data_IF_884300646340
#
_entry.id   IF_884300646340
#
_cell.length_a   1.000
_cell.length_b   1.000
_cell.length_c   1.000
_cell.angle_alpha   90.00
_cell.angle_beta   90.00
_cell.angle_gamma   90.00
#
_symmetry.space_group_name_H-M   'P 1'
#
loop_
_entity.id
_entity.type
_entity.pdbx_description
1 polymer ?
#
# COMPACT_ATOMS: atom_id res chain seq x y z
N UNK A 1 22.54 -37.36 6.29
CA UNK A 1 22.18 -36.10 6.39
C UNK A 1 23.69 -35.01 6.12
N UNK A 2 24.51 -36.15 5.30
CA UNK A 2 25.86 -35.09 4.71
C UNK A 2 25.40 -33.92 4.28
N UNK A 3 25.76 -32.85 4.65
CA UNK A 3 25.87 -31.83 3.90
C UNK A 3 27.16 -31.33 2.93
N UNK A 4 26.76 -31.11 1.45
CA UNK A 4 27.67 -30.41 0.72
C UNK A 4 28.08 -28.71 1.13
N UNK A 5 29.39 -28.52 -0.04
CA UNK A 5 29.67 -26.96 0.19
C UNK A 5 28.96 -25.69 0.43
N UNK A 6 27.56 -26.04 0.25
CA UNK A 6 26.67 -24.96 -0.19
C UNK A 6 25.15 -25.98 1.01
N UNK A 7 25.91 -26.59 1.99
CA UNK A 7 24.94 -27.00 3.16
C UNK A 7 23.87 -27.70 2.65
N UNK A 8 23.87 -28.05 1.46
CA UNK A 8 22.44 -28.88 0.34
C UNK A 8 22.38 -30.41 1.11
N UNK A 9 21.77 -30.88 1.45
CA UNK A 9 21.57 -32.17 1.67
C UNK A 9 21.05 -33.06 0.57
N UNK A 10 21.15 -34.20 0.27
CA UNK A 10 20.83 -35.33 -0.71
C UNK A 10 19.00 -34.73 -1.11
N UNK A 11 18.45 -34.85 -0.24
CA UNK A 11 17.28 -34.28 -0.82
C UNK A 11 16.92 -32.79 -1.47
N UNK A 12 17.52 -31.56 -1.09
CA UNK A 12 18.05 -30.60 -1.66
C UNK A 12 18.40 -30.69 -3.31
N UNK A 13 19.42 -31.40 -3.42
CA UNK A 13 19.62 -32.36 -4.90
C UNK A 13 18.48 -32.76 -5.33
N UNK A 14 17.37 -33.61 -4.90
CA UNK A 14 16.65 -33.89 -5.25
C UNK A 14 15.69 -32.74 -6.27
N UNK A 15 15.74 -32.09 -5.00
CA UNK A 15 14.25 -31.10 -5.23
C UNK A 15 15.00 -30.12 -6.59
N UNK A 16 16.55 -29.78 -6.53
CA UNK A 16 16.59 -29.14 -7.58
C UNK A 16 16.84 -29.58 -9.23
N UNK A 17 16.82 -31.22 -8.90
CA UNK A 17 16.71 -31.70 -10.20
C UNK A 17 15.50 -32.22 -10.41
N UNK A 18 14.47 -32.11 -9.48
CA UNK A 18 12.89 -33.06 -9.76
C UNK A 18 12.54 -34.04 -9.70
N UNK A 19 13.69 -35.06 -9.08
CA UNK A 19 14.20 -36.59 -9.00
C UNK A 19 12.78 -36.83 -8.15
N UNK A 20 11.91 -37.56 -8.32
CA UNK A 20 10.55 -37.73 -7.02
C UNK A 20 10.99 -38.95 -6.84
N UNK A 21 11.13 -40.08 -7.43
CA UNK A 21 12.00 -41.70 -7.06
C UNK A 21 12.31 -41.22 -5.96
N UNK A 22 14.00 -40.76 -6.76
CA UNK A 22 14.78 -40.77 -5.71
C UNK A 22 14.85 -40.21 -4.28
N UNK A 23 13.72 -38.99 -4.37
CA UNK A 23 13.31 -38.16 -3.33
C UNK A 23 12.73 -38.96 -1.77
N UNK A 24 11.75 -39.92 -2.84
CA UNK A 24 11.06 -40.78 -1.62
C UNK A 24 12.02 -42.06 -1.37
N UNK A 25 12.94 -42.78 -2.39
CA UNK A 25 13.60 -43.57 -1.95
C UNK A 25 14.54 -43.19 -0.18
N UNK A 26 15.24 -41.38 -0.88
CA UNK A 26 15.96 -41.05 0.21
C UNK A 26 15.28 -40.70 1.77
N UNK A 27 13.57 -40.41 1.66
CA UNK A 27 12.86 -40.57 2.51
C UNK A 27 12.79 -41.66 3.48
N UNK A 28 12.40 -42.65 2.31
CA UNK A 28 12.51 -44.20 3.00
C UNK A 28 13.69 -44.62 3.83
N UNK A 29 14.62 -44.22 3.92
CA UNK A 29 16.24 -44.43 3.83
C UNK A 29 16.74 -43.47 5.34
N UNK A 30 15.89 -43.07 5.78
CA UNK A 30 15.76 -42.44 6.58
C UNK A 30 16.47 -40.69 6.63
N UNK A 31 16.20 -39.88 5.58
CA UNK A 31 17.03 -38.90 5.23
C UNK A 31 15.77 -37.91 5.75
N UNK A 32 16.91 -36.68 6.75
CA UNK A 32 15.86 -35.66 7.78
C UNK A 32 14.97 -34.78 6.69
N UNK A 33 14.05 -34.22 6.73
CA UNK A 33 13.77 -32.88 5.90
C UNK A 33 13.82 -31.85 6.62
N UNK A 34 14.33 -31.55 8.00
CA UNK A 34 14.14 -30.71 8.82
C UNK A 34 15.59 -29.61 8.43
N UNK A 35 16.61 -30.52 7.09
CA UNK A 35 17.70 -30.18 8.04
C UNK A 35 18.17 -28.55 6.97
N UNK A 36 18.72 -27.43 7.59
CA UNK A 36 18.44 -26.30 6.39
C UNK A 36 19.66 -26.21 5.55
N UNK A 37 20.15 -25.54 4.41
CA UNK A 37 21.16 -25.75 4.09
C UNK A 37 21.78 -24.17 3.90
N UNK A 38 23.25 -23.65 3.77
CA UNK A 38 23.48 -21.88 4.37
C UNK A 38 22.69 -21.16 3.84
N UNK A 39 21.86 -21.26 3.20
CA UNK A 39 20.53 -19.94 3.06
C UNK A 39 19.48 -19.98 3.63
N UNK A 40 19.57 -21.00 4.94
CA UNK A 40 18.26 -20.95 5.97
C UNK A 40 17.07 -22.07 5.34
N UNK A 41 17.35 -22.59 4.08
CA UNK A 41 16.42 -23.34 3.54
C UNK A 41 16.41 -25.10 3.54
N UNK A 42 15.04 -25.23 3.86
CA UNK A 42 14.74 -26.60 4.12
C UNK A 42 14.41 -26.77 2.36
N UNK A 43 14.63 -28.55 2.34
CA UNK A 43 13.83 -29.20 0.95
C UNK A 43 12.45 -28.55 0.77
N UNK A 44 11.74 -28.05 1.33
CA UNK A 44 10.29 -28.02 0.99
C UNK A 44 10.86 -26.47 0.35
N UNK A 45 10.59 -25.36 1.86
CA UNK A 45 11.64 -24.06 1.54
C UNK A 45 12.39 -23.99 0.07
N UNK A 46 12.95 -24.83 -0.14
CA UNK A 46 13.78 -24.59 -1.46
C UNK A 46 12.82 -24.81 -2.82
N UNK A 47 11.84 -26.02 -3.02
CA UNK A 47 11.24 -26.25 -4.17
C UNK A 47 10.11 -25.22 -4.14
N UNK A 48 9.68 -24.30 -2.87
CA UNK A 48 9.24 -22.78 -2.66
C UNK A 48 9.79 -22.02 -3.99
N UNK A 49 11.12 -21.72 -3.26
CA UNK A 49 11.93 -20.77 -4.06
C UNK A 49 12.05 -21.29 -5.66
N UNK A 50 12.05 -22.08 -5.64
CA UNK A 50 12.64 -22.45 -7.35
C UNK A 50 10.86 -22.51 -8.08
N UNK A 51 10.44 -22.50 -7.08
CA UNK A 51 8.38 -22.65 -8.16
C UNK A 51 8.55 -23.93 -8.52
N UNK A 52 8.73 -25.15 -8.14
CA UNK A 52 8.61 -26.28 -8.46
C UNK A 52 7.56 -26.86 -8.02
N UNK A 53 6.17 -26.63 -8.21
CA UNK A 53 5.01 -26.83 -7.64
C UNK A 53 4.47 -28.56 -7.33
N UNK A 54 4.98 -29.78 -8.36
CA UNK A 54 4.99 -30.88 -8.51
C UNK A 54 6.31 -31.32 -6.83
N UNK A 55 7.20 -30.93 -7.15
CA UNK A 55 7.77 -30.80 -5.76
C UNK A 55 7.26 -30.71 -4.32
N UNK A 56 6.72 -29.54 -4.53
CA UNK A 56 6.50 -29.29 -3.20
C UNK A 56 5.27 -29.65 -3.01
N UNK A 57 4.28 -29.74 -3.59
CA UNK A 57 2.99 -30.67 -3.03
C UNK A 57 3.72 -32.15 -2.69
N UNK A 58 4.24 -32.77 -3.61
CA UNK A 58 4.87 -34.09 -3.20
C UNK A 58 5.51 -34.13 -1.26
N UNK A 59 6.33 -33.05 -1.48
CA UNK A 59 7.16 -32.79 0.00
C UNK A 59 5.74 -32.93 1.24
N UNK A 60 5.20 -31.45 0.62
CA UNK A 60 3.79 -31.45 1.56
C UNK A 60 3.06 -32.50 2.22
N UNK A 61 2.74 -33.45 0.97
CA UNK A 61 2.03 -34.52 1.51
C UNK A 61 2.84 -35.57 2.65
N UNK A 62 4.12 -35.72 1.76
CA UNK A 62 5.12 -36.49 2.70
C UNK A 62 5.61 -36.20 3.77
N UNK A 63 5.40 -34.62 4.24
CA UNK A 63 5.15 -33.79 5.68
C UNK A 63 4.10 -34.28 6.48
N UNK A 64 2.79 -34.35 5.51
CA UNK A 64 1.47 -34.69 6.21
C UNK A 64 1.09 -35.67 7.28
N UNK A 65 0.12 -35.52 8.14
CA UNK A 65 0.34 -36.51 9.48
C UNK A 65 -1.38 -36.76 9.22
N UNK A 66 -1.99 -37.84 9.02
CA UNK A 66 -3.43 -38.55 9.17
C UNK A 66 -3.65 -38.84 10.46
N UNK A 67 -5.09 -37.73 10.77
CA UNK A 67 -4.94 -37.79 12.23
C UNK A 67 -5.85 -39.27 11.98
N UNK A 68 -7.07 -39.05 11.30
CA UNK A 68 -8.51 -40.51 10.74
C UNK A 68 -8.73 -40.40 9.51
N UNK A 69 -8.85 -41.26 9.13
CA UNK A 69 -9.58 -41.56 7.98
C UNK A 69 -10.98 -42.49 7.63
N UNK A 70 -11.63 -42.34 7.63
CA UNK A 70 -13.13 -42.37 7.75
C UNK A 70 -13.77 -42.47 6.14
N UNK A 71 -13.20 -43.36 5.28
CA UNK A 71 -14.39 -44.22 3.95
C UNK A 71 -13.59 -42.91 2.95
N UNK A 72 -14.00 -42.16 2.65
CA UNK A 72 -13.98 -40.99 2.13
C UNK A 72 -13.20 -39.29 2.61
N UNK A 73 -13.74 -39.33 4.03
CA UNK A 73 -13.40 -38.41 4.73
C UNK A 73 -11.85 -38.61 5.51
N UNK A 74 -10.88 -37.80 5.46
CA UNK A 74 -9.66 -37.62 5.99
C UNK A 74 -9.51 -36.31 7.11
N UNK A 75 -9.00 -36.74 7.85
CA UNK A 75 -8.72 -35.21 8.53
C UNK A 75 -6.43 -34.89 8.36
N UNK A 76 -6.18 -34.23 7.63
CA UNK A 76 -4.70 -34.55 7.01
C UNK A 76 -4.40 -33.44 7.82
N UNK A 77 -2.98 -33.38 8.82
CA UNK A 77 -2.59 -32.47 9.36
C UNK A 77 -1.24 -31.46 8.98
N UNK A 78 -1.07 -30.64 8.17
CA UNK A 78 0.43 -30.11 7.93
C UNK A 78 0.72 -29.21 8.87
N UNK A 79 2.58 -29.72 9.14
CA UNK A 79 3.31 -28.63 9.96
C UNK A 79 3.37 -27.33 9.43
N UNK A 80 3.10 -26.25 9.88
CA UNK A 80 3.23 -25.09 9.29
C UNK A 80 4.84 -24.20 9.73
N UNK A 81 5.46 -25.31 9.56
CA UNK A 81 7.23 -24.73 9.40
C UNK A 81 7.61 -24.73 8.81
N UNK A 82 8.34 -23.49 8.18
CA UNK A 82 8.58 -22.86 6.97
C UNK A 82 7.68 -22.68 5.89
N UNK A 83 5.95 -23.04 6.36
CA UNK A 83 4.89 -22.61 5.49
C UNK A 83 4.49 -21.58 6.17
N UNK A 84 4.31 -21.01 7.02
CA UNK A 84 4.02 -19.76 7.56
C UNK A 84 4.34 -18.68 7.76
N UNK A 85 4.26 -17.68 7.64
CA UNK A 85 5.16 -16.45 7.58
C UNK A 85 5.64 -15.68 8.71
N UNK A 86 5.35 -16.33 9.99
CA UNK A 86 6.12 -16.23 11.10
C UNK A 86 6.75 -17.58 12.00
N UNK A 87 8.32 -17.32 12.43
CA UNK A 87 9.09 -18.23 12.56
C UNK A 87 8.83 -18.44 13.94
N UNK A 88 8.52 -19.81 14.20
CA UNK A 88 8.08 -20.87 15.42
C UNK A 88 9.30 -20.26 16.79
N UNK A 89 10.22 -20.26 16.44
CA UNK A 89 11.46 -20.59 17.13
C UNK A 89 11.81 -19.01 17.96
N UNK A 90 11.67 -17.87 17.19
CA UNK A 90 12.23 -16.47 17.35
C UNK A 90 10.37 -15.34 17.38
N UNK A 91 9.50 -16.12 16.60
CA UNK A 91 8.29 -15.30 16.88
C UNK A 91 8.25 -13.93 15.67
N UNK A 92 9.93 -13.97 15.18
CA UNK A 92 10.16 -13.34 14.12
C UNK A 92 9.46 -13.42 12.33
N UNK A 93 9.27 -12.56 11.73
CA UNK A 93 8.89 -12.69 10.45
C UNK A 93 9.69 -13.62 9.35
N UNK A 94 9.34 -14.76 8.99
CA UNK A 94 10.47 -15.61 7.97
C UNK A 94 10.04 -15.48 6.75
N UNK A 95 11.65 -15.02 6.55
CA UNK A 95 11.37 -14.36 4.57
C UNK A 95 11.72 -15.41 4.01
N UNK A 96 12.11 -17.31 4.41
CA UNK A 96 12.27 -18.40 3.68
C UNK A 96 10.90 -19.22 3.80
N UNK A 97 9.71 -18.57 4.15
CA UNK A 97 8.52 -19.00 4.35
C UNK A 97 8.14 -19.20 2.29
N UNK A 98 7.23 -20.59 2.90
CA UNK A 98 6.36 -20.67 1.46
C UNK A 98 5.99 -19.79 0.89
N UNK A 99 5.14 -19.02 1.91
CA UNK A 99 3.90 -17.91 1.82
C UNK A 99 4.88 -16.34 0.97
N UNK A 100 6.04 -16.28 1.94
CA UNK A 100 6.27 -14.96 1.71
C UNK A 100 7.44 -15.63 0.07
N UNK A 101 7.88 -16.51 -0.09
CA UNK A 101 8.56 -17.11 -1.13
C UNK A 101 7.58 -17.20 -2.87
N UNK A 102 6.46 -17.31 -2.78
CA UNK A 102 5.12 -17.42 -3.59
C UNK A 102 4.87 -15.82 -4.00
N UNK A 103 4.64 -15.17 -2.77
CA UNK A 103 4.00 -14.01 -3.18
C UNK A 103 5.27 -13.19 -3.61
N UNK A 104 6.58 -12.91 -3.02
CA UNK A 104 8.02 -12.19 -3.35
C UNK A 104 8.08 -12.92 -4.91
N UNK A 105 7.75 -13.89 -5.20
CA UNK A 105 8.37 -14.71 -6.68
C UNK A 105 8.35 -13.99 -8.07
N UNK A 106 9.06 -14.07 -8.58
CA UNK A 106 9.03 -13.01 -9.87
C UNK A 106 8.50 -14.08 -11.53
N UNK A 107 8.32 -15.22 -10.99
CA UNK A 107 7.90 -16.01 -12.04
C UNK A 107 6.39 -16.28 -12.06
N UNK A 108 5.72 -16.38 -12.94
CA UNK A 108 4.06 -17.47 -13.40
C UNK A 108 4.02 -18.54 -12.57
N UNK A 109 5.11 -19.14 -12.10
CA UNK A 109 5.23 -20.70 -11.73
C UNK A 109 4.97 -20.47 -9.69
N UNK A 110 5.02 -19.25 -10.12
CA UNK A 110 4.91 -18.81 -8.07
C UNK A 110 3.78 -18.72 -7.58
N UNK A 111 3.29 -18.15 -8.65
CA UNK A 111 1.96 -17.53 -8.66
C UNK A 111 0.84 -19.34 -8.31
N UNK A 112 0.88 -20.31 -9.34
CA UNK A 112 0.71 -21.34 -8.95
C UNK A 112 0.88 -22.44 -7.94
N UNK A 113 2.12 -21.65 -7.42
CA UNK A 113 2.29 -22.34 -5.94
C UNK A 113 1.20 -22.24 -4.88
N UNK A 114 0.61 -21.02 -5.10
CA UNK A 114 -0.35 -20.46 -3.96
C UNK A 114 -1.97 -21.54 -4.21
N UNK A 115 -2.05 -22.14 -4.76
CA UNK A 115 -3.25 -23.26 -4.77
C UNK A 115 -3.13 -24.42 -4.20
N UNK A 116 -3.49 -24.88 -3.75
CA UNK A 116 -3.97 -25.96 -2.68
C UNK A 116 -3.67 -25.83 -1.26
N UNK A 117 -2.99 -26.10 -0.17
CA UNK A 117 -2.78 -26.17 1.20
C UNK A 117 -2.80 -24.35 1.24
N UNK A 118 -1.83 -23.32 0.30
CA UNK A 118 -1.14 -21.97 0.86
C UNK A 118 -2.87 -21.22 0.53
N UNK A 119 -3.59 -21.83 -0.80
CA UNK A 119 -4.89 -21.04 -0.46
C UNK A 119 -5.57 -21.18 1.28
N UNK A 120 -5.63 -22.09 1.18
CA UNK A 120 -6.41 -22.18 2.69
C UNK A 120 -6.25 -21.94 3.76
N UNK A 121 -4.83 -21.77 4.01
CA UNK A 121 -3.92 -21.20 5.15
C UNK A 121 -4.22 -19.38 4.64
N UNK A 122 -4.37 -18.86 3.70
CA UNK A 122 -4.62 -17.68 3.65
C UNK A 122 -5.92 -17.06 3.70
N UNK A 123 -6.82 -17.95 3.35
CA UNK A 123 -8.15 -17.92 3.08
C UNK A 123 -8.41 -17.79 4.91
N UNK A 124 -8.28 -18.89 5.85
CA UNK A 124 -8.20 -19.17 7.56
C UNK A 124 -7.45 -17.51 7.77
N UNK A 125 -6.61 -17.15 7.25
CA UNK A 125 -5.57 -15.30 7.86
C UNK A 125 -6.82 -14.68 7.70
N UNK A 126 -7.11 -14.58 6.29
CA UNK A 126 -8.39 -13.67 6.12
C UNK A 126 -9.60 -13.65 6.38
N UNK A 127 -10.13 -14.07 7.43
CA UNK A 127 -11.28 -14.75 8.09
C UNK A 127 -11.32 -14.39 9.15
N UNK A 128 -9.97 -14.89 9.68
CA UNK A 128 -9.39 -14.36 11.08
C UNK A 128 -9.02 -12.90 11.57
N UNK A 129 -8.53 -12.55 10.58
CA UNK A 129 -7.34 -11.19 11.22
C UNK A 129 -7.28 -10.27 9.78
N UNK A 130 -7.35 -10.69 8.63
CA UNK A 130 -6.84 -9.29 7.62
C UNK A 130 -7.97 -9.06 7.50
N UNK A 131 -9.60 -9.10 7.17
CA UNK A 131 -10.64 -8.91 6.95
C UNK A 131 -11.01 -7.83 8.16
N UNK A 132 -10.95 -7.82 8.79
CA UNK A 132 -11.29 -6.94 10.17
C UNK A 132 -10.22 -5.63 10.42
N UNK A 133 -8.67 -6.06 10.13
CA UNK A 133 -7.86 -4.78 9.80
C UNK A 133 -7.97 -4.10 8.61
N UNK A 134 -8.51 -4.58 7.53
CA UNK A 134 -8.93 -4.05 6.91
C UNK A 134 -9.92 -2.92 6.58
N UNK A 135 -10.93 -3.22 7.47
CA UNK A 135 -12.62 -2.75 7.27
C UNK A 135 -12.20 -1.41 8.46
N UNK A 136 -10.88 -1.76 9.57
CA UNK A 136 -10.60 -0.87 10.77
C UNK A 136 -10.09 0.24 9.78
N UNK A 137 -8.97 -0.13 8.88
CA UNK A 137 -7.68 0.66 7.99
C UNK A 137 -8.62 1.57 6.96
N UNK A 138 -10.04 0.79 6.80
CA UNK A 138 -11.07 1.66 5.98
C UNK A 138 -11.92 2.41 6.18
N UNK A 139 -11.87 2.33 7.92
CA UNK A 139 -13.20 3.29 8.60
C UNK A 139 -12.11 4.21 9.23
N UNK A 140 -10.63 4.22 9.57
CA UNK A 140 -9.99 5.38 9.79
C UNK A 140 -10.05 6.53 8.50
N UNK A 141 -9.41 6.02 7.37
CA UNK A 141 -9.17 6.29 5.79
C UNK A 141 -10.92 7.25 5.67
N UNK A 142 -11.61 6.54 5.58
CA UNK A 142 -13.12 6.96 5.18
C UNK A 142 -13.36 8.63 6.25
N UNK A 143 -12.86 8.48 7.82
CA UNK A 143 -13.12 9.25 8.60
C UNK A 143 -11.89 10.49 8.52
N UNK A 144 -10.58 10.33 8.00
CA UNK A 144 -9.32 11.23 7.26
C UNK A 144 -10.53 11.86 6.46
N UNK A 145 -11.00 11.22 4.97
CA UNK A 145 -11.46 11.80 3.98
C UNK A 145 -12.45 12.77 3.97
N UNK A 146 -13.42 12.17 5.03
CA UNK A 146 -14.55 13.32 5.49
C UNK A 146 -14.34 14.46 5.82
N UNK A 147 -13.24 14.07 6.99
CA UNK A 147 -13.03 15.08 7.54
C UNK A 147 -11.96 16.51 6.41
N UNK A 148 -11.27 15.73 5.86
CA UNK A 148 -10.25 16.54 4.95
C UNK A 148 -11.26 17.41 3.81
N UNK A 149 -12.27 16.61 3.38
CA UNK A 149 -12.94 16.95 2.15
C UNK A 149 -13.64 18.23 2.97
N UNK A 150 -14.26 17.92 4.01
CA UNK A 150 -15.14 18.97 4.82
C UNK A 150 -14.27 20.76 5.11
N UNK A 151 -13.17 19.93 5.70
CA UNK A 151 -11.81 21.34 5.68
C UNK A 151 -11.50 22.07 4.50
N UNK A 152 -11.87 21.14 3.43
CA UNK A 152 -11.58 21.79 1.97
C UNK A 152 -13.08 22.47 1.33
N UNK A 153 -14.06 21.58 1.77
CA UNK A 153 -15.29 22.46 1.11
C UNK A 153 -15.81 23.67 1.99
N UNK A 154 -15.47 23.91 3.31
CA UNK A 154 -15.32 25.08 4.34
C UNK A 154 -14.66 26.15 3.86
N UNK A 155 -13.83 26.63 2.94
CA UNK A 155 -13.00 27.16 2.70
C UNK A 155 -13.47 28.40 1.89
N UNK A 156 -13.32 29.61 2.29
CA UNK A 156 -14.17 30.84 1.75
C UNK A 156 -13.68 30.72 0.13
N UNK A 157 -14.13 30.56 -0.89
CA UNK A 157 -13.30 30.35 -2.16
C UNK A 157 -14.11 32.11 -2.13
N UNK A 158 -14.71 32.80 -1.57
CA UNK A 158 -15.37 34.10 -2.17
C UNK A 158 -14.00 35.22 -2.19
N UNK A 159 -12.68 34.95 -0.81
CA UNK A 159 -11.61 35.79 -0.93
C UNK A 159 -11.07 35.49 -2.02
N UNK A 160 -10.59 34.34 -2.10
CA UNK A 160 -9.80 34.03 -3.35
C UNK A 160 -9.96 34.29 -4.53
N UNK A 161 -11.40 34.03 -5.07
CA UNK A 161 -11.32 34.95 -6.26
C UNK A 161 -11.18 36.29 -6.27
N UNK A 162 -11.70 37.08 -5.05
CA UNK A 162 -10.89 38.56 -5.31
C UNK A 162 -9.84 38.72 -5.09
N UNK A 163 -8.95 38.08 -4.86
CA UNK A 163 -7.41 38.49 -5.06
C UNK A 163 -6.81 38.03 -6.28
N UNK A 164 -7.55 36.78 -6.79
CA UNK A 164 -7.46 36.36 -8.28
C UNK A 164 -7.84 37.60 -8.87
N UNK A 165 -8.96 37.93 -8.82
CA UNK A 165 -9.75 39.35 -9.74
C UNK A 165 -9.32 40.58 -9.39
N UNK A 166 -8.44 40.66 -8.60
CA UNK A 166 -8.14 42.33 -7.90
C UNK A 166 -9.80 42.98 -7.47
N UNK A 167 -10.87 42.42 -7.08
CA UNK A 167 -11.80 43.15 -6.85
C UNK A 167 -12.99 42.83 -7.66
N UNK A 168 -12.55 42.40 -9.51
CA UNK A 168 -13.21 43.10 -10.65
C UNK A 168 -14.79 42.23 -10.72
N UNK A 169 -14.98 41.34 -10.16
CA UNK A 169 -15.82 39.96 -10.16
C UNK A 169 -16.99 40.42 -9.02
N UNK A 170 -16.62 40.58 -7.57
CA UNK A 170 -17.54 40.75 -6.74
C UNK A 170 -17.69 41.79 -5.97
N UNK A 171 -17.58 43.12 -6.46
CA UNK A 171 -18.11 44.26 -6.18
C UNK A 171 -19.38 44.58 -6.09
N UNK A 172 -20.18 44.66 -4.57
CA UNK A 172 -21.57 44.97 -4.59
C UNK A 172 -22.04 46.08 -5.03
N UNK A 173 -22.96 46.04 -5.99
CA UNK A 173 -23.13 47.08 -6.46
C UNK A 173 -23.16 48.69 -5.79
N UNK A 174 -21.73 49.24 -5.94
CA UNK A 174 -22.02 50.85 -5.18
C UNK A 174 -20.39 51.19 -5.59
N UNK A 175 -20.06 52.25 -6.72
CA UNK A 175 -19.16 52.33 -6.75
C UNK A 175 -18.07 52.37 -7.18
N UNK A 176 -17.91 52.29 -8.38
CA UNK A 176 -16.43 52.72 -9.18
C UNK A 176 -15.47 53.20 -8.12
N UNK A 177 -15.02 52.54 -7.59
CA UNK A 177 -13.53 53.41 -6.86
C UNK A 177 -12.31 52.76 -7.44
N UNK A 178 -11.66 53.30 -7.33
CA UNK A 178 -10.24 53.06 -8.95
C UNK A 178 -9.85 51.29 -8.50
N UNK A 179 -9.07 50.55 -8.71
CA UNK A 179 -8.92 49.53 -9.11
C UNK A 179 -7.69 49.64 -8.13
N UNK A 180 -7.09 50.51 -7.84
CA UNK A 180 -5.68 51.16 -6.91
C UNK A 180 -6.25 50.93 -5.03
N UNK A 181 -7.53 50.96 -4.98
CA UNK A 181 -7.77 50.86 -3.49
C UNK A 181 -8.08 49.49 -2.94
N UNK A 182 -7.46 48.14 -3.67
CA UNK A 182 -7.50 46.91 -3.19
C UNK A 182 -6.78 46.79 -1.83
N UNK A 183 -7.40 46.34 -0.98
CA UNK A 183 -6.35 46.19 0.02
C UNK A 183 -5.64 44.44 -0.15
N UNK A 184 -4.76 44.60 -0.47
CA UNK A 184 -3.98 43.44 0.08
C UNK A 184 -3.54 42.39 0.84
N UNK A 185 -3.67 42.99 1.92
CA UNK A 185 -3.17 42.20 3.41
C UNK A 185 -3.97 41.45 3.64
N UNK A 186 -5.05 41.79 4.11
CA UNK A 186 -6.25 41.41 4.66
C UNK A 186 -7.03 40.19 3.78
N UNK A 187 -6.84 40.34 2.32
CA UNK A 187 -7.28 39.04 1.73
C UNK A 187 -6.12 38.21 1.26
N UNK A 188 -4.86 38.31 1.14
CA UNK A 188 -3.73 37.50 0.80
C UNK A 188 -4.24 36.23 2.02
N UNK A 189 -4.44 36.63 3.66
CA UNK A 189 -4.00 36.04 5.09
C UNK A 189 -5.09 35.82 5.60
N UNK A 190 -6.89 35.40 4.75
CA UNK A 190 -7.52 35.56 5.12
C UNK A 190 -8.54 34.06 5.73
N UNK A 191 -7.12 32.85 5.59
CA UNK A 191 -7.37 31.60 6.16
C UNK A 191 -6.42 31.52 7.50
N UNK A 192 -5.68 32.65 8.02
CA UNK A 192 -5.95 32.60 9.56
C UNK A 192 -6.77 33.26 10.53
N UNK A 193 -7.40 34.16 10.05
CA UNK A 193 -8.61 34.95 10.38
C UNK A 193 -9.95 33.72 10.93
N UNK A 194 -9.85 32.68 11.52
CA UNK A 194 -10.89 31.58 12.11
C UNK A 194 -12.30 32.79 12.61
N UNK A 195 -11.36 33.42 13.54
CA UNK A 195 -12.72 34.40 14.39
C UNK A 195 -13.44 35.59 13.78
N UNK A 196 -12.90 35.88 12.64
CA UNK A 196 -13.68 36.71 11.41
C UNK A 196 -14.95 36.32 10.79
N UNK A 197 -14.59 34.48 10.52
CA UNK A 197 -15.49 33.99 9.29
C UNK A 197 -17.00 33.73 10.18
N UNK A 198 -17.71 32.79 9.41
CA UNK A 198 -19.00 32.17 10.36
C UNK A 198 -18.20 30.94 11.08
N UNK A 199 -18.85 30.78 11.85
CA UNK A 199 -18.91 29.36 12.79
C UNK A 199 -18.50 28.02 11.76
N UNK A 200 -19.19 27.64 11.14
CA UNK A 200 -18.77 26.65 10.07
C UNK A 200 -17.22 26.95 9.28
N UNK A 201 -17.17 28.01 8.68
CA UNK A 201 -16.21 28.00 7.69
C UNK A 201 -14.99 28.45 8.81
N UNK A 202 -15.04 29.01 10.14
CA UNK A 202 -13.78 29.40 10.98
C UNK A 202 -13.67 28.74 11.53
N UNK A 203 -14.40 27.90 12.72
CA UNK A 203 -14.24 27.32 13.62
C UNK A 203 -14.35 25.91 13.67
N UNK A 204 -15.72 25.40 12.58
CA UNK A 204 -15.81 23.74 12.09
C UNK A 204 -14.44 23.14 11.31
N UNK A 205 -13.98 24.44 10.16
CA UNK A 205 -12.99 24.22 9.60
C UNK A 205 -11.89 23.95 10.72
N UNK A 206 -11.50 24.68 11.31
CA UNK A 206 -9.85 24.61 12.11
C UNK A 206 -10.40 23.52 13.13
N UNK A 207 -11.05 22.69 13.87
CA UNK A 207 -11.39 21.22 14.03
C UNK A 207 -11.17 20.73 13.06
N UNK A 208 -11.78 20.48 12.05
CA UNK A 208 -11.71 19.48 11.20
C UNK A 208 -9.58 19.40 10.49
N UNK A 209 -9.16 20.78 10.40
CA UNK A 209 -7.94 20.89 9.96
C UNK A 209 -6.56 20.38 11.13
N UNK A 210 -6.75 20.33 12.01
CA UNK A 210 -6.40 20.15 13.61
C UNK A 210 -6.44 18.22 13.34
N UNK A 211 -7.92 18.04 13.68
CA UNK A 211 -7.93 16.60 13.68
C UNK A 211 -7.35 15.71 12.72
N UNK A 212 -7.08 16.21 10.96
CA UNK A 212 -6.23 15.98 10.02
C UNK A 212 -5.30 15.56 10.27
N UNK A 213 -4.76 16.65 10.77
CA UNK A 213 -3.16 16.76 11.14
C UNK A 213 -2.97 15.61 12.29
N UNK A 214 -3.37 15.26 13.35
CA UNK A 214 -3.39 14.55 14.03
C UNK A 214 -3.95 13.01 13.77
N UNK A 215 -4.77 12.61 12.85
CA UNK A 215 -4.58 11.61 12.21
C UNK A 215 -3.80 11.44 11.31
N UNK A 216 -3.30 12.44 10.68
CA UNK A 216 -1.71 11.88 9.70
C UNK A 216 0.01 11.33 10.81
N UNK A 217 -0.50 12.58 11.90
CA UNK A 217 0.85 11.64 12.88
C UNK A 217 0.28 10.44 13.05
N UNK A 218 -0.52 10.02 13.69
CA UNK A 218 -1.18 8.71 14.45
C UNK A 218 -0.52 7.37 13.54
N UNK A 219 -1.13 7.76 12.40
CA UNK A 219 -0.81 6.75 11.08
C UNK A 219 0.34 6.82 10.80
N UNK A 220 1.58 8.04 10.91
CA UNK A 220 2.90 8.13 10.51
C UNK A 220 3.66 7.30 11.70
N UNK A 221 3.08 6.83 13.00
CA UNK A 221 3.43 6.17 13.92
C UNK A 221 3.61 5.06 13.63
N UNK A 222 2.36 4.25 13.30
CA UNK A 222 1.74 3.03 12.84
C UNK A 222 2.93 3.17 11.84
N UNK A 223 3.21 3.28 10.28
CA UNK A 223 4.36 3.19 9.53
C UNK A 223 5.33 3.29 9.91
N UNK A 224 5.78 3.98 11.10
CA UNK A 224 7.08 3.60 11.90
C UNK A 224 7.06 2.27 12.76
N UNK A 225 6.48 1.97 12.91
CA UNK A 225 6.28 0.50 14.19
C UNK A 225 5.92 -0.76 12.74
N UNK A 226 5.37 -0.62 12.15
CA UNK A 226 5.97 -1.83 10.78
C UNK A 226 6.71 -1.52 10.32
N UNK A 227 7.72 -0.14 9.82
CA UNK A 227 8.87 -0.36 9.47
C UNK A 227 9.80 -0.60 10.10
N UNK A 228 9.64 -0.83 11.63
CA UNK A 228 10.27 -1.63 12.52
C UNK A 228 10.61 -3.52 12.33
N UNK A 229 8.91 -3.37 12.23
CA UNK A 229 8.97 -5.23 12.41
C UNK A 229 9.44 -6.07 10.87
N UNK A 230 8.85 -4.87 10.04
CA UNK A 230 8.96 -5.42 8.69
C UNK A 230 10.44 -5.39 8.23
N UNK A 231 11.01 -4.36 8.93
CA UNK A 231 12.67 -3.97 7.95
C UNK A 231 12.41 -3.19 6.70
N UNK A 232 13.29 -2.31 6.60
CA UNK A 232 13.08 -1.19 5.61
C UNK A 232 13.14 -2.10 4.23
N UNK A 233 14.12 -2.49 3.72
CA UNK A 233 14.36 -3.04 2.54
C UNK A 233 12.86 -3.64 1.93
N UNK A 234 12.27 -4.59 2.71
CA UNK A 234 10.79 -5.36 2.41
C UNK A 234 9.67 -4.35 2.53
N UNK A 235 9.72 -3.27 3.51
CA UNK A 235 8.77 -2.03 3.21
C UNK A 235 8.87 -1.66 1.81
N UNK A 236 10.10 -0.60 1.97
CA UNK A 236 10.20 -0.54 -0.35
C UNK A 236 9.57 -1.03 -0.53
N UNK A 237 9.73 -2.44 -1.08
CA UNK A 237 9.14 -3.60 -1.72
C UNK A 237 7.79 -3.65 -1.73
N UNK A 238 7.26 -3.71 -0.92
CA UNK A 238 5.47 -4.16 -0.29
C UNK A 238 5.16 -2.68 -1.04
N UNK A 239 5.76 -1.01 -0.79
CA UNK A 239 5.16 0.00 -0.99
C UNK A 239 5.28 0.31 -2.79
N UNK A 240 6.58 -0.33 -2.91
CA UNK A 240 6.56 -0.65 -4.61
C UNK A 240 5.19 -1.19 -5.89
N UNK A 241 4.86 -2.15 -5.10
CA UNK A 241 4.06 -3.13 -5.40
C UNK A 241 2.95 -2.22 -5.26
N UNK A 242 2.32 -1.47 -4.46
CA UNK A 242 0.62 -1.01 -4.12
C UNK A 242 1.25 0.35 -4.52
N UNK A 243 0.95 1.29 -5.80
CA UNK A 243 0.99 2.89 -6.05
C UNK A 243 0.23 3.79 -5.21
N UNK A 244 -0.84 3.40 -5.26
CA UNK A 244 -2.24 3.70 -4.47
C UNK A 244 -2.06 4.02 -2.81
N UNK A 245 -1.09 3.34 -1.97
CA UNK A 245 -0.57 3.27 -0.99
C UNK A 245 0.22 4.98 -1.03
N UNK A 246 1.71 4.25 -2.18
CA UNK A 246 2.55 5.61 -2.58
C UNK A 246 1.75 6.80 -2.29
N UNK A 247 0.97 7.13 -3.66
CA UNK A 247 0.16 8.44 -3.71
C UNK A 247 -0.39 9.01 -2.24
N UNK A 248 -0.93 8.44 -1.51
CA UNK A 248 -1.10 8.61 -0.02
C UNK A 248 -0.43 8.64 0.76
N UNK A 249 0.51 8.52 0.57
CA UNK A 249 1.56 8.92 1.76
C UNK A 249 1.90 10.25 1.11
N UNK A 250 2.11 10.36 -0.34
CA UNK A 250 2.63 11.74 -1.00
C UNK A 250 1.57 12.80 -0.15
N UNK A 251 0.11 12.59 0.06
CA UNK A 251 -1.20 13.49 0.18
C UNK A 251 -0.69 13.77 1.59
N UNK A 252 0.05 13.38 2.10
CA UNK A 252 0.22 13.75 3.91
C UNK A 252 1.45 14.86 4.03
N UNK A 253 2.34 14.51 3.00
CA UNK A 253 3.67 15.02 2.83
C UNK A 253 3.29 16.54 1.99
N UNK A 254 1.88 17.00 1.23
CA UNK A 254 1.38 17.84 0.44
C UNK A 254 0.66 18.32 1.54
N UNK A 255 -0.18 18.05 2.56
CA UNK A 255 -1.15 18.57 3.11
C UNK A 255 0.08 19.16 4.38
N UNK A 256 0.73 18.34 5.39
CA UNK A 256 2.10 18.89 5.96
C UNK A 256 2.84 20.46 4.91
N UNK A 257 2.84 20.35 3.83
CA UNK A 257 3.56 21.43 3.45
C UNK A 257 2.48 22.59 2.97
N UNK A 258 1.36 22.32 3.23
CA UNK A 258 0.03 23.50 3.33
C UNK A 258 0.58 24.28 4.51
N UNK A 259 0.69 24.32 5.50
CA UNK A 259 0.79 24.67 6.94
C UNK A 259 2.17 25.44 6.40
N UNK A 260 3.48 25.20 6.19
CA UNK A 260 4.16 26.39 6.16
C UNK A 260 3.79 27.36 5.14
N UNK A 261 3.22 27.00 4.34
CA UNK A 261 2.88 27.94 2.89
C UNK A 261 1.61 28.81 3.48
N UNK A 262 1.19 28.39 4.12
CA UNK A 262 -0.08 29.48 4.44
C UNK A 262 1.03 30.26 5.42
N UNK A 263 1.43 29.84 6.71
CA UNK A 263 2.48 31.06 7.36
C UNK A 263 2.97 31.89 6.50
N UNK A 264 3.46 31.67 5.27
CA UNK A 264 4.16 32.56 4.51
C UNK A 264 3.35 33.30 3.56
N UNK A 265 2.13 33.33 3.87
CA UNK A 265 1.23 34.14 3.55
C UNK A 265 1.73 35.74 3.21
N UNK A 266 2.26 36.00 4.73
CA UNK A 266 2.70 37.42 4.60
C UNK A 266 3.70 37.92 3.64
N UNK A 267 4.63 36.59 2.83
CA UNK A 267 5.70 37.00 2.33
C UNK A 267 5.14 37.36 0.87
N UNK A 268 4.17 36.94 0.51
CA UNK A 268 3.74 37.50 -1.23
C UNK A 268 2.20 36.53 -1.73
N UNK A 269 1.91 37.13 -2.59
CA UNK A 269 0.32 36.79 -2.88
C UNK A 269 0.92 35.10 -3.81
N UNK A 270 1.63 34.83 -4.23
CA UNK A 270 2.28 33.45 -4.91
C UNK A 270 2.21 32.07 -3.91
N UNK A 271 2.25 32.66 -2.77
CA UNK A 271 2.10 31.69 -1.92
C UNK A 271 0.53 31.20 -1.43
N UNK A 272 -0.27 31.79 -1.45
CA UNK A 272 -1.54 31.57 -1.39
C UNK A 272 -2.31 30.61 -2.36
N UNK A 273 -1.45 31.42 -3.35
CA UNK A 273 -1.45 30.33 -4.95
C UNK A 273 -1.50 28.90 -4.62
N UNK A 274 -0.21 29.03 -4.72
CA UNK A 274 0.59 27.71 -4.53
C UNK A 274 -0.21 26.63 -3.34
N UNK A 275 -0.40 27.53 -2.29
CA UNK A 275 -1.01 26.44 -1.58
C UNK A 275 -2.27 25.81 -2.19
N UNK A 276 -3.16 27.28 -2.50
CA UNK A 276 -4.88 26.50 -3.10
C UNK A 276 -4.32 25.21 -4.06
N UNK A 277 -3.21 25.33 -4.71
CA UNK A 277 -2.69 24.20 -5.72
C UNK A 277 -2.75 23.10 -4.85
N UNK A 278 -1.51 23.29 -4.00
CA UNK A 278 -1.04 21.91 -3.23
C UNK A 278 -2.00 21.49 -2.57
N UNK A 279 -3.08 21.86 -2.13
CA UNK A 279 -4.25 21.05 -1.50
C UNK A 279 -5.57 20.85 -2.54
N UNK A 280 -5.74 21.26 -3.24
CA UNK A 280 -6.17 20.90 -4.64
C UNK A 280 -6.08 19.57 -5.08
N UNK A 281 -4.56 19.63 -5.56
CA UNK A 281 -4.12 18.70 -5.90
C UNK A 281 -3.60 16.98 -4.80
N UNK A 282 -4.07 17.29 -3.34
CA UNK A 282 -3.74 16.48 -2.44
C UNK A 282 -5.45 15.90 -2.05
N UNK A 283 -6.48 16.53 -2.65
CA UNK A 283 -7.87 15.94 -2.45
C UNK A 283 -7.93 15.45 -3.54
N UNK A 284 -7.53 15.71 -4.74
CA UNK A 284 -7.64 14.66 -6.24
C UNK A 284 -7.00 13.22 -5.86
N UNK A 285 -5.26 13.44 -5.16
CA UNK A 285 -4.67 12.33 -5.24
C UNK A 285 -5.29 11.29 -3.81
N UNK A 286 -5.76 12.00 -2.89
CA UNK A 286 -6.65 11.21 -1.65
C UNK A 286 -7.55 10.11 -2.23
N UNK A 287 -8.32 10.58 -3.29
CA UNK A 287 -9.50 9.70 -3.68
C UNK A 287 -8.82 8.52 -4.41
N UNK A 288 -7.48 8.43 -5.08
CA UNK A 288 -7.63 7.38 -5.67
C UNK A 288 -6.74 6.24 -4.66
N UNK A 289 -6.74 6.08 -3.61
CA UNK A 289 -6.70 5.55 -2.56
C UNK A 289 -7.83 4.62 -1.98
N UNK A 290 -8.91 4.88 -2.65
CA UNK A 290 -10.10 4.28 -2.07
C UNK A 290 -10.28 2.86 -3.07
N UNK A 291 -9.52 3.13 -4.01
CA UNK A 291 -9.06 2.02 -5.14
C UNK A 291 -8.08 0.56 -4.75
N UNK A 292 -7.37 1.08 -3.35
CA UNK A 292 -6.82 0.29 -2.49
C UNK A 292 -7.25 -0.66 -2.09
N UNK A 293 -9.04 -0.31 -1.62
CA UNK A 293 -9.66 -1.10 -0.55
C UNK A 293 -10.27 -1.48 -1.48
N UNK A 294 -10.78 -1.36 -2.74
CA UNK A 294 -11.95 -1.91 -3.26
C UNK A 294 -10.99 -3.32 -4.38
N UNK A 295 -9.82 -3.50 -4.19
CA UNK A 295 -8.89 -4.33 -4.38
C UNK A 295 -9.46 -6.01 -4.04
N UNK A 296 -9.67 -5.74 -2.20
CA UNK A 296 -10.31 -6.63 -1.98
C UNK A 296 -11.77 -7.54 -2.07
N UNK A 297 -12.62 -6.89 -2.66
CA UNK A 297 -13.56 -7.46 -3.34
C UNK A 297 -13.71 -8.16 -4.02
N UNK A 298 -14.19 -9.26 -4.10
CA UNK A 298 -13.74 -10.89 -4.86
C UNK A 298 -14.29 -10.32 -6.57
N UNK A 299 -15.37 -9.47 -6.41
CA UNK A 299 -16.03 -9.23 -7.79
C UNK A 299 -14.94 -7.67 -7.88
N UNK A 300 -14.59 -6.48 -7.81
CA UNK A 300 -14.34 -5.69 -8.53
C UNK A 300 -12.68 -5.67 -8.49
N UNK A 301 -12.16 -6.62 -7.59
CA UNK A 301 -10.28 -6.89 -7.65
C UNK A 301 -10.03 -6.92 -8.68
N UNK A 302 -10.50 -7.68 -9.83
CA UNK A 302 -9.77 -7.82 -10.86
C UNK A 302 -9.92 -6.48 -11.76
N UNK A 303 -11.20 -5.67 -11.69
CA UNK A 303 -11.22 -4.78 -12.56
C UNK A 303 -9.89 -3.42 -11.80
N UNK A 304 -9.92 -3.78 -10.59
CA UNK A 304 -8.92 -2.31 -10.28
C UNK A 304 -7.45 -2.71 -10.50
N UNK A 305 -7.14 -4.13 -10.79
CA UNK A 305 -5.51 -4.58 -11.15
C UNK A 305 -5.41 -4.40 -12.63
N UNK A 306 -6.77 -4.74 -13.36
CA UNK A 306 -7.05 -4.04 -15.16
C UNK A 306 -6.31 -2.92 -15.04
N UNK A 307 -6.99 -2.04 -14.39
CA UNK A 307 -7.25 -0.16 -14.42
C UNK A 307 -5.40 -0.37 -13.81
N UNK A 308 -4.84 -0.93 -12.78
CA UNK A 308 -3.44 -0.24 -13.07
C UNK A 308 -2.39 -0.98 -14.04
N UNK A 309 -2.50 -2.01 -14.61
CA UNK A 309 -1.64 -2.44 -15.52
C UNK A 309 -2.04 -1.42 -16.76
N UNK A 310 -3.42 -1.28 -16.96
CA UNK A 310 -3.24 -0.30 -18.26
C UNK A 310 -2.84 1.13 -18.07
N UNK A 311 -3.14 1.41 -16.72
CA UNK A 311 -2.35 2.84 -16.27
C UNK A 311 -0.73 2.81 -16.33
N UNK A 312 -0.26 1.58 -15.94
CA UNK A 312 1.26 1.36 -15.61
C UNK A 312 2.22 1.21 -17.31
N UNK A 313 1.42 0.80 -17.97
CA UNK A 313 1.84 0.09 -19.61
C UNK A 313 1.27 1.11 -20.73
N UNK A 314 -0.16 1.74 -20.82
CA UNK A 314 -0.73 2.13 -21.93
C UNK A 314 -0.50 3.55 -21.63
N UNK A 315 -1.13 3.66 -20.86
CA UNK A 315 -1.09 5.56 -20.07
C UNK A 315 0.40 6.13 -20.57
N UNK A 316 0.86 5.41 -19.96
CA UNK A 316 2.26 5.93 -19.61
C UNK A 316 3.16 6.25 -20.80
N UNK A 317 2.69 5.54 -22.01
CA UNK A 317 3.72 5.31 -23.45
C UNK A 317 2.37 6.07 -24.03
N UNK A 318 1.24 7.06 -23.78
CA UNK A 318 0.08 7.73 -24.79
C UNK A 318 0.71 9.09 -23.81
N UNK A 319 0.92 9.41 -22.84
CA UNK A 319 1.74 10.30 -22.40
C UNK A 319 3.00 10.66 -22.80
N UNK A 320 3.84 9.71 -22.80
CA UNK A 320 4.62 9.91 -23.56
C UNK A 320 4.81 10.38 -24.87
N UNK A 321 4.04 9.48 -25.83
CA UNK A 321 3.95 10.05 -27.74
C UNK A 321 3.19 11.98 -27.12
N UNK A 322 2.16 11.93 -26.61
CA UNK A 322 1.81 13.16 -26.42
C UNK A 322 2.43 14.18 -26.17
N UNK A 323 3.47 13.98 -25.02
CA UNK A 323 4.59 15.20 -24.45
C UNK A 323 4.97 15.49 -25.43
N UNK A 324 6.00 14.53 -26.61
CA UNK A 324 6.61 14.52 -27.86
C UNK A 324 5.97 15.76 -28.63
N UNK A 325 4.06 15.29 -29.15
CA UNK A 325 4.00 15.46 -29.90
C UNK A 325 3.69 17.42 -29.62
N UNK A 326 3.15 17.59 -28.37
CA UNK A 326 2.53 18.73 -27.73
C UNK A 326 4.17 19.67 -27.41
N UNK A 327 5.29 19.38 -27.49
CA UNK A 327 6.93 19.94 -27.37
C UNK A 327 6.64 20.44 -28.84
N UNK A 328 6.64 19.29 -29.87
CA UNK A 328 6.74 19.36 -31.27
C UNK A 328 6.21 20.62 -31.99
N UNK A 329 4.75 20.69 -31.70
CA UNK A 329 3.45 21.74 -32.15
C UNK A 329 3.68 22.78 -31.35
N UNK A 330 4.23 23.21 -30.34
CA UNK A 330 4.60 24.39 -29.10
C UNK A 330 5.94 25.27 -29.86
N UNK A 331 7.01 24.29 -30.51
CA UNK A 331 8.25 25.20 -30.96
C UNK A 331 7.21 25.86 -32.17
#
# INVERSE_FOLDING_TARGET
NAQDTNGNTVLHMCVIHEHLDILRLALEMGASLKVKNKQQMTPLTLAAKLAKNRMFTELLELEALTQWEYSKASEIFYPLVGIDTINQDNGDLDDTSAISLAVYGKSADHLALLDGLLEEVLQAKWDTFAKRELIRSLAIFALYYVLFFAAFMLRPIGMATELITMGSINGTTSKVQNVTDYDDSSSRCHLFHYGSLPFEQGWVRLGCEVAVIALIVIQVLYDFRDIKQIGWGKWVKIYKAFPAKVIYKITWVLVLLSIPLRVLCFAGRIFFVLENYVILFAVVMSTVHFLFFCRAVKFVGPFVLMIYTIIATDLSRFILIYLVFLIGFSQ
#
